data_IF_412635983422
#
_entry.id   IF_412635983422
#
_cell.length_a   1.000
_cell.length_b   1.000
_cell.length_c   1.000
_cell.angle_alpha   90.00
_cell.angle_beta   90.00
_cell.angle_gamma   90.00
#
_symmetry.space_group_name_H-M   'P 1'
#
loop_
_entity.id
_entity.type
_entity.pdbx_description
1 polymer ?
#
# COMPACT_ATOMS: atom_id res chain seq x y z
N UNK A 1 2.79 -0.28 13.52
CA UNK A 1 2.82 -0.65 12.02
C UNK A 1 1.52 0.31 11.57
N UNK A 2 1.36 1.49 11.26
CA UNK A 2 0.68 2.29 10.75
C UNK A 2 0.51 1.76 9.13
N UNK A 3 -0.53 1.80 8.81
CA UNK A 3 -1.32 1.22 7.59
C UNK A 3 -2.53 2.20 7.37
N UNK A 4 -2.22 2.40 6.08
CA UNK A 4 -2.98 2.55 4.47
C UNK A 4 -4.08 1.73 3.96
N UNK A 5 -5.14 1.92 4.03
CA UNK A 5 -5.98 1.03 3.27
C UNK A 5 -6.42 2.52 1.78
N UNK A 6 -6.17 2.21 0.96
CA UNK A 6 -6.67 3.05 -0.28
C UNK A 6 -8.40 2.67 -0.39
N UNK A 7 -8.79 4.03 -0.95
CA UNK A 7 -9.95 3.32 -1.66
C UNK A 7 -10.31 2.77 -3.01
N UNK A 8 -11.50 2.11 -3.33
CA UNK A 8 -11.30 1.42 -4.35
C UNK A 8 -10.96 2.52 -5.78
N UNK A 9 -11.61 3.29 -5.43
CA UNK A 9 -11.71 4.53 -6.21
C UNK A 9 -10.37 5.32 -6.87
N UNK A 10 -9.34 5.04 -6.32
CA UNK A 10 -7.83 5.27 -6.93
C UNK A 10 -7.37 4.66 -7.97
N UNK A 11 -7.53 3.45 -7.72
CA UNK A 11 -7.87 2.20 -9.49
C UNK A 11 -5.59 2.29 -9.03
N UNK A 12 -5.28 2.08 -7.67
CA UNK A 12 -3.91 2.20 -7.21
C UNK A 12 -3.65 0.92 -7.75
N UNK A 13 -2.22 0.54 -8.03
CA UNK A 13 -1.61 -0.84 -8.40
C UNK A 13 -0.54 -0.52 -6.68
N UNK A 14 -0.85 -1.61 -5.80
CA UNK A 14 0.13 -1.12 -4.70
C UNK A 14 1.47 -1.76 -4.77
N UNK A 15 1.78 -2.62 -6.02
CA UNK A 15 3.26 -3.33 -6.27
C UNK A 15 3.80 -1.88 -6.67
N UNK A 16 3.35 -0.90 -7.65
CA UNK A 16 4.04 -0.07 -8.06
C UNK A 16 4.33 1.29 -6.77
N UNK A 17 3.24 1.57 -6.27
CA UNK A 17 3.24 2.44 -4.79
C UNK A 17 4.42 1.69 -4.13
N UNK A 18 4.61 0.96 -3.82
CA UNK A 18 5.61 0.00 -2.94
C UNK A 18 7.01 0.43 -3.69
N UNK A 19 7.47 -0.13 -5.42
CA UNK A 19 8.40 0.30 -6.15
C UNK A 19 8.91 2.08 -6.06
N UNK A 20 7.62 2.77 -6.08
CA UNK A 20 8.14 4.42 -5.91
C UNK A 20 8.71 4.70 -4.55
N UNK A 21 8.09 3.90 -3.80
CA UNK A 21 8.77 4.20 -2.17
C UNK A 21 10.13 3.22 -1.40
N UNK A 22 10.15 2.68 -2.23
CA UNK A 22 11.73 1.56 -2.29
C UNK A 22 13.11 2.05 -3.12
N UNK A 23 12.59 2.99 -4.07
CA UNK A 23 13.30 4.20 -4.72
C UNK A 23 13.73 5.07 -4.06
N UNK A 24 12.76 5.61 -3.32
CA UNK A 24 13.20 6.72 -2.35
C UNK A 24 13.62 6.57 -1.07
N UNK A 25 13.92 5.11 -1.24
CA UNK A 25 14.30 4.40 0.16
C UNK A 25 13.38 4.19 1.36
N UNK A 26 11.95 4.30 1.30
CA UNK A 26 11.15 4.16 2.17
C UNK A 26 10.99 2.76 2.07
N UNK A 27 11.39 2.13 2.78
CA UNK A 27 10.68 0.72 3.54
C UNK A 27 9.44 0.15 3.68
N UNK A 28 8.53 0.84 2.78
CA UNK A 28 7.17 0.24 2.89
C UNK A 28 6.88 -1.04 2.52
N UNK A 29 5.65 -1.87 3.28
CA UNK A 29 6.03 -3.42 2.96
C UNK A 29 4.14 -3.55 2.48
N UNK A 30 4.05 -4.83 1.73
CA UNK A 30 2.60 -5.33 1.65
C UNK A 30 1.90 -5.46 2.71
N UNK A 31 0.28 -4.62 3.01
CA UNK A 31 -0.31 -5.04 3.79
C UNK A 31 -0.55 -6.89 3.34
N UNK A 32 -0.91 -7.39 4.89
CA UNK A 32 -1.26 -9.07 5.11
C UNK A 32 -1.78 -9.98 4.07
N UNK A 33 -1.44 -10.56 3.40
CA UNK A 33 -2.10 -11.75 2.57
C UNK A 33 -3.40 -12.15 3.36
N UNK A 34 -4.69 -12.39 2.64
CA UNK A 34 -5.38 -13.47 3.13
C UNK A 34 -4.55 -14.62 3.80
N UNK A 35 -5.06 -14.98 4.83
CA UNK A 35 -4.35 -16.55 4.80
C UNK A 35 -4.75 -17.42 3.95
N UNK A 36 -6.45 -17.47 3.73
CA UNK A 36 -6.82 -17.82 2.78
C UNK A 36 -5.96 -18.41 1.42
N UNK A 37 -5.19 -17.40 1.39
CA UNK A 37 -4.39 -17.53 -0.29
C UNK A 37 -3.19 -18.23 -0.34
N UNK A 38 -2.75 -18.80 1.28
CA UNK A 38 -1.62 -19.09 1.21
C UNK A 38 -1.44 -20.91 0.29
N UNK A 39 -0.47 -21.62 -0.39
CA UNK A 39 -0.89 -22.49 -1.25
C UNK A 39 -1.13 -23.70 -0.10
N UNK A 40 -0.71 -24.06 1.53
CA UNK A 40 -1.25 -24.79 2.66
C UNK A 40 -2.60 -24.92 2.71
N UNK A 41 -3.77 -23.79 2.65
CA UNK A 41 -4.72 -23.29 2.87
C UNK A 41 -6.08 -23.64 1.83
N UNK A 42 -7.05 -23.66 1.79
CA UNK A 42 -8.12 -23.98 1.26
C UNK A 42 -8.13 -22.84 0.48
N UNK A 43 -8.40 -22.06 -1.02
CA UNK A 43 -8.92 -21.10 -0.88
C UNK A 43 -10.38 -20.46 -0.91
N UNK A 44 -10.91 -20.00 -0.18
CA UNK A 44 -11.79 -19.18 0.69
C UNK A 44 -12.24 -17.98 -0.13
N UNK A 45 -13.05 -17.78 -1.52
CA UNK A 45 -13.41 -16.49 -2.33
C UNK A 45 -14.12 -15.91 -1.22
N UNK A 46 -15.42 -16.21 -0.35
CA UNK A 46 -16.21 -15.80 0.04
C UNK A 46 -15.67 -14.69 1.47
N UNK A 47 -14.37 -14.68 1.74
CA UNK A 47 -13.52 -13.60 2.24
C UNK A 47 -13.38 -12.42 1.44
N UNK A 48 -14.21 -11.99 0.52
CA UNK A 48 -14.10 -10.86 -0.24
C UNK A 48 -13.74 -9.34 0.39
N UNK A 49 -13.64 -9.17 1.67
CA UNK A 49 -12.94 -8.05 2.09
C UNK A 49 -11.44 -8.22 2.31
N UNK A 50 -11.12 -9.55 2.69
CA UNK A 50 -9.57 -9.77 3.11
C UNK A 50 -9.12 -9.85 1.95
N UNK A 51 -9.72 -10.25 0.83
CA UNK A 51 -9.03 -10.07 -0.91
C UNK A 51 -9.05 -8.60 -0.93
N UNK A 52 -10.01 -7.93 -1.16
CA UNK A 52 -10.05 -6.49 -1.35
C UNK A 52 -9.17 -5.44 -0.81
N UNK A 53 -8.59 -5.68 0.34
CA UNK A 53 -7.83 -5.06 1.22
C UNK A 53 -6.55 -5.19 1.07
N UNK A 54 -6.16 -6.44 1.09
CA UNK A 54 -4.27 -6.62 0.63
C UNK A 54 -3.84 -6.46 -0.80
N UNK A 55 -4.50 -6.21 -1.59
CA UNK A 55 -4.24 -5.61 -3.02
C UNK A 55 -4.57 -4.06 -3.17
N UNK A 56 -4.50 -3.48 -2.11
CA UNK A 56 -5.05 -1.98 -2.00
C UNK A 56 -4.29 -1.28 -0.57
N UNK A 57 -3.72 -2.24 -0.15
CA UNK A 57 -2.94 -1.79 1.35
C UNK A 57 -1.64 -1.76 1.16
N UNK A 58 -1.25 -0.64 2.30
CA UNK A 58 0.49 -0.75 2.40
C UNK A 58 0.61 -0.69 3.83
N UNK A 59 1.75 -1.16 4.64
CA UNK A 59 1.90 -1.07 5.46
C UNK A 59 3.65 -0.05 5.97
N UNK A 60 3.38 1.46 6.27
CA UNK A 60 4.54 2.03 6.30
C UNK A 60 5.92 1.66 7.46
N UNK A 61 6.70 2.33 7.49
CA UNK A 61 7.82 2.21 8.52
C UNK A 61 7.28 2.53 9.81
N UNK A 62 7.40 1.91 10.48
CA UNK A 62 7.46 2.38 12.28
C UNK A 62 8.35 1.74 13.15
N UNK A 63 9.55 2.21 12.69
CA UNK A 63 10.50 2.10 13.78
C UNK A 63 10.75 3.19 15.01
N UNK A 64 11.80 3.20 15.72
CA UNK A 64 11.18 4.10 17.13
C UNK A 64 12.11 5.09 16.61
N UNK A 65 12.92 5.08 15.24
CA UNK A 65 14.04 6.58 14.92
C UNK A 65 13.10 7.35 13.76
N UNK A 66 11.67 6.59 13.59
CA UNK A 66 11.32 7.78 12.59
C UNK A 66 10.69 8.82 13.41
N UNK A 67 11.69 10.23 12.58
CA UNK A 67 11.57 12.02 12.99
C UNK A 67 9.74 11.95 12.34
N UNK A 68 9.72 13.17 12.61
CA UNK A 68 8.23 13.92 12.14
C UNK A 68 8.60 14.09 11.00
N UNK A 69 9.86 14.32 10.54
CA UNK A 69 10.79 14.70 8.67
C UNK A 69 9.79 13.52 8.09
N UNK A 70 10.87 12.61 8.74
CA UNK A 70 10.58 11.40 7.75
C UNK A 70 9.21 11.10 7.60
N UNK A 71 7.82 11.17 8.64
CA UNK A 71 6.54 11.05 8.21
C UNK A 71 6.16 11.86 7.16
N UNK A 72 6.67 12.81 7.37
CA UNK A 72 6.27 13.63 6.20
C UNK A 72 6.43 13.98 5.04
N UNK A 73 7.79 13.16 5.19
CA UNK A 73 8.81 12.88 3.52
C UNK A 73 7.92 11.66 2.61
N UNK A 74 7.29 10.62 3.92
CA UNK A 74 6.97 9.57 3.54
C UNK A 74 5.09 9.97 3.22
N UNK A 75 4.43 10.80 3.72
CA UNK A 75 3.14 11.45 3.07
C UNK A 75 3.57 12.21 2.09
N UNK A 76 4.24 12.61 1.49
CA UNK A 76 4.88 13.82 0.35
C UNK A 76 4.69 12.31 -0.92
N UNK A 77 5.84 11.69 -0.35
CA UNK A 77 5.58 10.55 -1.69
C UNK A 77 4.61 9.81 -1.88
N UNK A 78 4.14 9.02 -1.17
CA UNK A 78 2.67 8.95 -1.49
C UNK A 78 1.86 10.08 -1.89
N UNK A 79 1.83 11.11 -1.49
CA UNK A 79 0.92 12.13 -2.42
C UNK A 79 1.54 12.23 -4.10
N UNK A 80 2.57 12.19 -3.88
CA UNK A 80 3.24 12.28 -5.45
C UNK A 80 2.92 11.45 -6.56
N UNK A 81 3.12 10.31 -5.98
CA UNK A 81 2.41 8.95 -6.61
C UNK A 81 0.77 9.17 -6.85
N UNK A 82 0.09 9.58 -5.82
CA UNK A 82 -1.23 9.19 -6.03
C UNK A 82 -1.74 10.71 -7.27
N UNK A 83 -1.60 11.56 -7.21
CA UNK A 83 -1.31 12.78 -8.29
C UNK A 83 -0.31 11.74 -9.29
N UNK A 84 0.11 11.11 -9.72
CA UNK A 84 0.35 10.36 -11.07
C UNK A 84 -0.37 9.88 -11.57
N UNK A 85 -1.23 9.02 -10.82
CA UNK A 85 -2.56 8.14 -11.10
C UNK A 85 -3.57 8.89 -11.36
N UNK A 86 -3.95 10.27 -10.77
CA UNK A 86 -5.11 10.91 -10.68
C UNK A 86 -4.90 11.72 -12.77
N UNK A 87 -3.44 11.91 -12.64
CA UNK A 87 -3.22 12.65 -14.41
C UNK A 87 -3.39 11.72 -15.38
N UNK A 88 -3.52 10.39 -14.98
CA UNK A 88 -3.62 9.46 -15.98
C UNK A 88 -5.17 8.89 -16.41
N UNK A 89 -5.93 9.26 -15.66
CA UNK A 89 -7.63 8.77 -15.44
C UNK A 89 -8.55 10.07 -15.87
N UNK A 90 -7.76 11.08 -16.26
CA UNK A 90 -7.98 12.43 -17.37
C UNK A 90 -8.19 12.85 -18.75
N UNK A 91 -7.60 10.96 -19.26
CA UNK A 91 -7.71 11.25 -20.67
C UNK A 91 -9.10 10.19 -21.21
#
# INVERSE_FOLDING_TARGET
>A
MPTIIFNKEYNLNRDELLEHLNNQGIAARPFFYPVSSFPMFEEKKENIISYSIFSRGINLPSNFEISERDAEFIFEQINIYCKTIKKQNII
#
